data_IF_318280167703
#
_entry.id   IF_318280167703
#
_cell.length_a   1.000
_cell.length_b   1.000
_cell.length_c   1.000
_cell.angle_alpha   90.00
_cell.angle_beta   90.00
_cell.angle_gamma   90.00
#
_symmetry.space_group_name_H-M   'P 1'
#
loop_
_entity.id
_entity.type
_entity.pdbx_description
1 polymer ?
#
# COMPACT_ATOMS: atom_id res chain seq x y z
N UNK A 1 19.12 8.15 -16.43
CA UNK A 1 19.09 7.09 -16.48
C UNK A 1 18.18 6.57 -15.69
N UNK A 2 17.35 5.75 -16.30
CA UNK A 2 15.97 4.62 -15.76
C UNK A 2 16.62 3.98 -14.32
N UNK A 3 16.22 4.53 -13.55
CA UNK A 3 16.42 3.53 -12.50
C UNK A 3 15.80 2.43 -12.73
N UNK A 4 16.28 1.25 -12.68
CA UNK A 4 15.24 -0.08 -13.25
C UNK A 4 15.29 -0.92 -11.71
N UNK A 5 14.66 -0.65 -10.80
CA UNK A 5 14.55 -1.48 -9.59
C UNK A 5 14.02 -3.03 -9.77
N UNK A 6 14.68 -3.97 -9.36
CA UNK A 6 14.29 -5.42 -9.57
C UNK A 6 13.88 -5.99 -7.69
N UNK A 7 13.01 -5.68 -7.71
CA UNK A 7 11.99 -6.46 -6.33
C UNK A 7 11.75 -7.96 -6.10
N UNK A 8 12.00 -8.61 -5.29
CA UNK A 8 11.96 -10.44 -5.62
C UNK A 8 11.58 -10.59 -4.38
N UNK A 9 10.86 -11.73 -4.20
CA UNK A 9 10.75 -12.44 -2.91
C UNK A 9 11.37 -13.89 -3.04
N UNK A 10 12.40 -13.94 -1.74
CA UNK A 10 13.88 -14.97 -1.72
C UNK A 10 13.37 -16.09 -2.14
N UNK A 11 11.80 -16.64 -1.58
CA UNK A 11 11.19 -17.62 -1.84
C UNK A 11 11.17 -17.91 -3.23
N UNK A 12 10.82 -17.21 -4.07
CA UNK A 12 10.18 -17.54 -5.56
C UNK A 12 11.71 -17.25 -6.53
N UNK A 13 12.91 -16.54 -6.29
CA UNK A 13 14.28 -16.52 -6.72
C UNK A 13 15.36 -16.44 -5.81
N UNK A 14 15.07 -18.04 -5.05
CA UNK A 14 16.50 -18.33 -4.42
C UNK A 14 17.89 -18.34 -5.03
N UNK A 15 17.70 -18.69 -6.40
CA UNK A 15 18.63 -18.84 -7.27
C UNK A 15 19.40 -17.69 -7.81
N UNK A 16 18.59 -16.23 -7.59
CA UNK A 16 19.35 -15.25 -7.55
C UNK A 16 20.17 -15.04 -5.66
N UNK A 17 19.29 -15.82 -5.26
CA UNK A 17 20.35 -15.12 -3.58
C UNK A 17 21.23 -15.86 -3.65
N UNK A 18 21.30 -16.87 -4.40
CA UNK A 18 22.62 -17.89 -4.24
C UNK A 18 23.67 -17.41 -5.08
N UNK A 19 23.33 -16.88 -6.41
CA UNK A 19 24.28 -15.97 -7.39
C UNK A 19 24.87 -14.65 -6.67
N UNK A 20 24.57 -14.27 -5.36
CA UNK A 20 24.71 -13.30 -4.71
C UNK A 20 25.85 -13.70 -3.48
N UNK A 21 26.14 -14.97 -2.83
CA UNK A 21 26.11 -15.33 -2.50
C UNK A 21 28.12 -15.96 -3.06
N UNK A 22 28.51 -15.05 -3.06
CA UNK A 22 30.11 -15.04 -3.60
C UNK A 22 30.37 -12.95 -3.77
N UNK A 23 31.64 -13.33 -2.75
CA UNK A 23 32.45 -12.20 -3.17
C UNK A 23 32.59 -11.23 -4.44
N UNK A 24 33.38 -12.54 -5.04
CA UNK A 24 33.29 -12.09 -6.55
C UNK A 24 32.78 -11.37 -6.94
N UNK A 25 31.01 -11.93 -7.11
CA UNK A 25 30.38 -11.97 -8.12
C UNK A 25 29.34 -10.01 -7.62
N UNK A 26 29.69 -10.12 -6.39
CA UNK A 26 29.22 -8.81 -5.41
C UNK A 26 30.17 -7.85 -6.46
N UNK A 27 31.56 -8.10 -6.24
CA UNK A 27 32.50 -7.24 -6.42
C UNK A 27 32.28 -6.80 -8.10
N UNK A 28 31.90 -7.94 -8.87
CA UNK A 28 31.41 -7.56 -10.42
C UNK A 28 30.26 -6.70 -10.57
N UNK A 29 29.22 -7.10 -10.03
CA UNK A 29 28.09 -6.28 -9.81
C UNK A 29 28.32 -4.35 -9.28
N UNK A 30 29.28 -4.39 -8.28
CA UNK A 30 29.86 -2.83 -7.87
C UNK A 30 30.65 -2.35 -9.02
N UNK A 31 31.39 -2.86 -9.43
CA UNK A 31 32.05 -2.92 -10.40
C UNK A 31 32.08 -1.74 -11.86
N UNK A 32 30.19 -2.36 -12.21
CA UNK A 32 29.70 -2.28 -13.33
C UNK A 32 28.82 -1.45 -12.87
N UNK A 33 27.95 -1.23 -12.10
CA UNK A 33 27.06 -0.67 -11.37
C UNK A 33 27.84 1.10 -10.83
N UNK A 34 29.27 1.31 -10.79
CA UNK A 34 29.64 2.69 -10.08
C UNK A 34 30.25 2.67 -11.62
N UNK A 35 30.74 2.29 -12.46
CA UNK A 35 31.84 2.10 -13.77
C UNK A 35 31.26 2.47 -14.93
N UNK A 36 30.41 1.97 -14.60
CA UNK A 36 29.34 1.43 -15.99
C UNK A 36 29.74 0.26 -17.03
N UNK A 37 29.61 -0.01 -18.22
CA UNK A 37 29.58 -1.10 -18.83
C UNK A 37 31.00 -1.38 -18.94
N UNK A 38 31.31 -2.75 -18.99
CA UNK A 38 32.71 -3.19 -19.21
C UNK A 38 33.14 -4.27 -20.05
N UNK A 39 33.83 -4.93 -20.52
CA UNK A 39 34.21 -6.35 -21.22
C UNK A 39 35.08 -7.08 -20.19
N UNK A 40 35.06 -8.47 -20.43
CA UNK A 40 35.36 -9.76 -18.85
C UNK A 40 37.04 -9.23 -19.07
N UNK A 41 37.67 -8.95 -19.59
CA UNK A 41 39.08 -8.56 -19.60
C UNK A 41 39.82 -7.19 -18.96
N UNK A 42 38.46 -6.32 -19.41
CA UNK A 42 38.67 -5.10 -18.00
C UNK A 42 38.32 -5.36 -16.79
N UNK A 43 37.28 -6.18 -16.42
CA UNK A 43 36.92 -6.67 -15.68
C UNK A 43 37.79 -7.39 -13.89
N UNK A 44 38.59 -8.47 -14.98
CA UNK A 44 39.39 -9.33 -14.84
C UNK A 44 40.67 -8.20 -14.25
N UNK A 45 41.28 -6.93 -15.15
CA UNK A 45 41.99 -6.39 -14.78
C UNK A 45 42.19 -5.17 -13.68
N UNK A 46 40.69 -5.31 -13.38
CA UNK A 46 40.38 -3.94 -12.45
C UNK A 46 40.05 -5.04 -11.07
N UNK A 47 39.64 -6.51 -10.93
CA UNK A 47 39.27 -7.02 -9.62
C UNK A 47 40.71 -7.84 -9.81
N UNK A 48 42.01 -7.38 -10.14
CA UNK A 48 42.88 -8.64 -10.06
C UNK A 48 42.55 -10.46 -10.28
N UNK A 49 41.68 -10.33 -10.72
CA UNK A 49 41.50 -11.76 -11.21
C UNK A 49 41.46 -12.76 -12.30
N UNK A 50 41.55 -14.13 -12.47
CA UNK A 50 42.11 -14.31 -13.60
C UNK A 50 40.89 -14.69 -14.36
N UNK A 51 40.95 -14.23 -15.92
CA UNK A 51 40.22 -13.54 -16.55
C UNK A 51 39.08 -14.84 -17.19
N UNK A 52 39.53 -16.27 -16.83
CA UNK A 52 38.47 -17.58 -16.73
C UNK A 52 37.54 -17.26 -15.15
N UNK A 53 38.23 -16.95 -14.29
CA UNK A 53 37.27 -16.50 -13.10
C UNK A 53 36.10 -16.17 -13.30
N UNK A 54 36.89 -14.55 -13.75
CA UNK A 54 35.39 -13.83 -13.90
C UNK A 54 34.75 -13.92 -15.31
N UNK A 55 35.19 -14.72 -16.21
CA UNK A 55 34.14 -15.56 -17.20
C UNK A 55 33.01 -16.58 -16.51
N UNK A 56 33.66 -17.48 -15.64
CA UNK A 56 32.22 -17.93 -15.32
C UNK A 56 31.81 -17.56 -13.81
N UNK A 57 31.99 -16.78 -13.09
CA UNK A 57 30.87 -15.92 -12.45
C UNK A 57 29.95 -14.35 -13.19
N UNK A 58 30.96 -14.29 -14.28
CA UNK A 58 29.86 -13.42 -15.10
C UNK A 58 28.25 -14.39 -15.53
N UNK A 59 28.42 -15.36 -15.59
CA UNK A 59 28.18 -16.45 -16.52
C UNK A 59 26.80 -17.05 -15.40
N UNK A 60 27.11 -17.03 -14.42
CA UNK A 60 25.94 -17.05 -13.34
C UNK A 60 25.71 -16.12 -12.73
N UNK A 61 25.95 -14.87 -13.53
CA UNK A 61 25.24 -13.66 -13.37
C UNK A 61 24.53 -13.68 -14.55
N UNK A 62 24.26 -14.12 -15.60
CA UNK A 62 23.74 -13.78 -16.44
C UNK A 62 22.60 -14.91 -16.42
N UNK A 63 23.13 -15.63 -16.08
CA UNK A 63 22.06 -17.15 -15.90
C UNK A 63 21.07 -16.72 -15.36
N UNK A 64 20.92 -15.81 -13.84
CA UNK A 64 19.50 -15.42 -13.34
C UNK A 64 19.08 -13.93 -13.66
N UNK A 65 19.97 -13.24 -14.47
CA UNK A 65 18.99 -12.08 -15.25
C UNK A 65 20.20 -10.83 -14.57
N UNK A 66 20.93 -11.17 -13.76
CA UNK A 66 21.70 -9.99 -12.92
C UNK A 66 22.36 -8.68 -14.17
N UNK A 67 23.15 -9.78 -14.82
CA UNK A 67 23.79 -8.95 -15.87
C UNK A 67 23.52 -9.58 -17.73
N UNK A 68 23.29 -8.54 -18.33
CA UNK A 68 23.12 -8.97 -19.82
C UNK A 68 24.38 -8.72 -20.66
N UNK A 69 24.80 -9.57 -21.99
CA UNK A 69 26.06 -9.47 -22.24
C UNK A 69 25.81 -8.58 -23.89
N UNK A 70 26.24 -7.69 -24.78
CA UNK A 70 26.01 -7.00 -25.84
C UNK A 70 27.49 -7.34 -27.01
N UNK A 71 27.13 -8.40 -28.19
CA UNK A 71 28.32 -8.08 -28.87
C UNK A 71 29.08 -7.06 -29.10
N UNK A 72 29.57 -6.26 -29.48
CA UNK A 72 30.72 -5.03 -30.11
C UNK A 72 31.32 -5.42 -30.88
N UNK A 73 31.47 -4.75 -32.04
CA UNK A 73 33.10 -4.71 -33.00
C UNK A 73 34.30 -4.23 -32.03
N UNK A 74 35.42 -5.04 -31.97
CA UNK A 74 36.84 -3.64 -31.30
C UNK A 74 37.59 -4.03 -32.12
N UNK A 75 38.80 -3.38 -32.00
CA UNK A 75 40.08 -3.24 -32.94
C UNK A 75 40.64 -4.28 -32.96
N UNK A 76 40.59 -5.88 -32.85
CA UNK A 76 40.59 -7.40 -33.04
C UNK A 76 39.19 -7.89 -32.62
N UNK A 77 38.13 -8.10 -33.75
CA UNK A 77 37.50 -9.00 -33.71
C UNK A 77 36.05 -8.23 -32.85
N UNK A 78 35.42 -9.52 -31.85
CA UNK A 78 34.01 -8.92 -31.16
C UNK A 78 34.31 -9.30 -30.33
N UNK A 79 33.86 -8.14 -29.19
CA UNK A 79 34.03 -8.16 -27.90
C UNK A 79 32.50 -8.29 -27.24
N UNK A 80 32.15 -9.18 -25.93
CA UNK A 80 30.95 -9.00 -25.23
C UNK A 80 31.50 -7.83 -24.32
N UNK A 81 30.32 -7.05 -24.34
CA UNK A 81 30.06 -6.04 -23.20
C UNK A 81 29.34 -6.02 -22.12
N UNK A 82 29.48 -6.66 -20.55
CA UNK A 82 28.61 -6.56 -19.57
C UNK A 82 27.85 -5.62 -19.15
N UNK A 83 26.69 -5.57 -19.13
CA UNK A 83 25.86 -4.85 -18.51
C UNK A 83 25.28 -5.24 -17.19
N UNK A 84 24.73 -4.26 -15.81
CA UNK A 84 23.70 -4.15 -14.83
C UNK A 84 22.48 -4.34 -15.53
N UNK A 85 21.53 -5.79 -15.04
CA UNK A 85 19.70 -4.86 -15.27
C UNK A 85 19.38 -4.48 -14.35
N UNK A 86 20.03 -3.69 -13.50
CA UNK A 86 19.00 -2.73 -12.10
C UNK A 86 19.92 -1.99 -11.60
N UNK A 87 19.74 -1.18 -11.08
CA UNK A 87 20.07 0.20 -10.31
C UNK A 87 19.96 -0.40 -8.79
N UNK A 88 18.97 -1.07 -8.21
CA UNK A 88 18.74 -1.71 -7.08
C UNK A 88 17.83 -2.67 -7.07
N UNK A 89 18.27 -3.74 -6.08
CA UNK A 89 17.80 -5.00 -5.75
C UNK A 89 16.97 -5.17 -4.50
N UNK A 90 15.77 -4.45 -4.35
CA UNK A 90 14.92 -4.72 -2.98
C UNK A 90 14.61 -6.35 -3.09
N UNK A 91 14.50 -6.85 -1.76
CA UNK A 91 14.53 -7.86 -1.03
C UNK A 91 13.62 -8.08 -0.33
N UNK A 92 12.29 -8.67 -0.48
CA UNK A 92 10.75 -8.16 -0.17
C UNK A 92 10.38 -9.63 0.37
N UNK A 93 10.24 -9.60 1.89
CA UNK A 93 9.47 -11.01 1.80
C UNK A 93 7.88 -10.58 1.74
N UNK A 94 7.53 -10.82 0.69
CA UNK A 94 5.88 -10.88 0.47
C UNK A 94 5.13 -12.12 2.03
N UNK A 95 4.59 -11.50 2.55
CA UNK A 95 3.47 -12.51 3.57
C UNK A 95 2.90 -13.15 2.41
N UNK A 96 3.07 -14.44 2.17
CA UNK A 96 2.48 -15.58 1.51
C UNK A 96 0.73 -15.46 2.03
N UNK A 97 0.62 -15.35 3.03
CA UNK A 97 -0.47 -15.69 3.67
C UNK A 97 -1.27 -15.06 3.41
N UNK A 98 -1.42 -14.09 2.00
CA UNK A 98 -1.91 -12.84 1.05
C UNK A 98 -2.46 -13.69 0.20
N UNK A 99 -1.76 -14.32 -0.86
CA UNK A 99 -1.62 -14.50 -2.03
C UNK A 99 -1.85 -15.69 -2.34
N UNK A 100 -2.58 -16.65 -1.77
CA UNK A 100 -2.74 -17.93 -2.17
C UNK A 100 -4.11 -18.47 -0.99
N UNK A 101 -4.69 -17.78 -0.32
CA UNK A 101 -6.48 -18.02 -0.29
C UNK A 101 -7.25 -18.26 -1.16
N UNK A 102 -6.91 -19.95 -1.83
CA UNK A 102 -8.17 -20.32 -2.16
C UNK A 102 -9.36 -19.93 -1.53
N UNK A 103 -9.80 -19.21 -2.27
CA UNK A 103 -11.19 -17.95 -1.58
C UNK A 103 -10.69 -16.70 -1.35
N UNK A 104 -10.15 -16.25 -1.93
CA UNK A 104 -10.04 -14.52 -1.23
C UNK A 104 -9.48 -13.72 -2.32
N UNK A 105 -10.44 -12.71 -3.03
CA UNK A 105 -10.20 -11.23 -3.41
C UNK A 105 -10.05 -10.56 -2.72
N UNK A 106 -8.46 -9.82 -2.74
CA UNK A 106 -8.77 -8.79 -1.84
C UNK A 106 -7.72 -7.53 -2.66
N UNK A 107 -8.11 -6.27 -2.65
CA UNK A 107 -7.97 -5.25 -3.27
C UNK A 107 -7.90 -4.40 -2.04
N UNK A 108 -6.65 -3.29 -2.79
CA UNK A 108 -6.41 -1.93 -1.72
C UNK A 108 -6.71 -1.07 -2.53
N UNK A 109 -7.59 0.19 -1.82
CA UNK A 109 -8.08 1.27 -2.18
C UNK A 109 -7.25 2.79 -2.04
N UNK A 110 -6.52 3.15 -2.54
CA UNK A 110 -5.47 4.19 -2.44
C UNK A 110 -7.04 5.42 -1.71
N UNK A 111 -6.01 6.48 -0.85
CA UNK A 111 -6.93 7.10 -0.06
C UNK A 111 -7.70 8.40 -0.30
N UNK A 112 -7.08 8.64 -1.88
CA UNK A 112 -7.31 10.06 -2.13
C UNK A 112 -8.46 9.28 -3.46
N UNK A 113 -9.03 8.44 -3.50
CA UNK A 113 -9.16 7.46 -4.68
C UNK A 113 -10.70 7.49 -4.24
N UNK A 114 -11.73 8.12 -3.46
CA UNK A 114 -13.10 8.53 -3.43
C UNK A 114 -13.54 8.92 -4.69
N UNK A 115 -15.11 8.54 -4.94
CA UNK A 115 -15.55 8.69 -6.47
C UNK A 115 -16.14 10.47 -5.77
N UNK A 116 -16.89 9.77 -4.37
CA UNK A 116 -17.72 11.33 -3.78
C UNK A 116 -17.29 11.40 -2.27
N UNK A 117 -17.38 12.76 -2.07
CA UNK A 117 -17.55 13.37 -0.66
C UNK A 117 -18.38 14.49 -0.33
N UNK A 118 -18.71 14.59 0.58
CA UNK A 118 -19.41 15.59 1.51
C UNK A 118 -18.53 15.63 2.18
N UNK A 119 -17.82 17.11 2.66
CA UNK A 119 -17.21 17.09 3.94
C UNK A 119 -17.08 18.77 4.53
N UNK A 120 -17.44 18.62 6.21
CA UNK A 120 -17.45 20.17 6.42
C UNK A 120 -16.12 20.25 7.23
N UNK A 121 -15.75 21.46 6.95
CA UNK A 121 -14.74 22.12 8.32
C UNK A 121 -14.53 21.84 9.97
N UNK A 122 -13.91 21.71 10.59
CA UNK A 122 -12.44 21.16 10.25
C UNK A 122 -11.81 20.20 8.95
N UNK A 123 -11.41 20.55 8.18
CA UNK A 123 -10.75 19.08 7.47
C UNK A 123 -9.48 19.16 6.49
N UNK A 124 -9.12 18.36 5.73
CA UNK A 124 -7.87 18.23 5.25
C UNK A 124 -7.32 17.10 4.72
N UNK A 125 -6.42 17.24 4.12
CA UNK A 125 -5.88 15.82 2.99
C UNK A 125 -4.08 16.16 3.84
N UNK A 126 -3.28 15.40 3.53
CA UNK A 126 -1.78 15.29 3.61
C UNK A 126 -1.49 13.95 2.92
N UNK A 127 -0.19 14.47 1.97
CA UNK A 127 0.77 12.97 1.40
C UNK A 127 1.74 13.34 2.57
N UNK A 128 2.69 12.21 1.71
CA UNK A 128 3.90 11.80 2.69
C UNK A 128 4.59 12.84 2.49
N UNK A 129 4.67 14.04 1.57
CA UNK A 129 5.54 15.33 1.56
C UNK A 129 5.01 16.64 2.01
N UNK A 130 3.97 16.96 2.44
CA UNK A 130 3.45 17.77 2.86
C UNK A 130 2.07 17.56 2.77
N UNK A 131 1.03 19.06 3.32
CA UNK A 131 -0.13 19.68 3.22
C UNK A 131 -0.61 19.64 1.75
N UNK A 132 -1.57 18.68 1.26
CA UNK A 132 -2.36 18.77 -0.04
C UNK A 132 -3.22 20.24 -0.03
N UNK A 133 -3.43 21.33 -1.02
CA UNK A 133 -4.54 22.39 -0.89
C UNK A 133 -4.42 23.00 0.44
N UNK A 134 -5.59 23.99 0.55
CA UNK A 134 -5.63 24.56 1.54
C UNK A 134 -6.52 23.48 2.82
N UNK A 135 -6.18 24.19 4.12
CA UNK A 135 -6.81 22.99 5.38
C UNK A 135 -8.41 24.07 5.58
N UNK A 136 -9.28 23.28 6.04
CA UNK A 136 -10.09 24.09 6.73
C UNK A 136 -10.98 24.16 5.82
N UNK A 137 -10.97 23.63 3.66
CA UNK A 137 -11.73 24.36 2.89
C UNK A 137 -11.91 23.24 2.27
N UNK A 138 -13.46 22.96 2.22
CA UNK A 138 -13.89 21.66 1.47
C UNK A 138 -13.38 21.19 0.15
N UNK A 139 -13.25 22.57 -0.43
CA UNK A 139 -13.18 22.53 -1.91
C UNK A 139 -11.85 21.49 -2.49
N UNK A 140 -10.33 21.50 -1.28
CA UNK A 140 -9.54 21.21 -1.66
C UNK A 140 -9.70 19.21 -1.54
N UNK A 141 -10.75 18.79 -1.44
CA UNK A 141 -11.06 17.19 -1.61
C UNK A 141 -11.44 17.33 -3.25
N UNK A 142 -11.14 18.15 -4.00
CA UNK A 142 -11.52 17.87 -5.26
C UNK A 142 -10.21 18.06 -5.94
N UNK A 143 -9.37 18.58 -5.32
CA UNK A 143 -7.65 19.08 -5.83
C UNK A 143 -7.19 17.60 -6.55
N UNK A 144 -6.55 17.55 -7.98
CA UNK A 144 -6.06 16.52 -8.01
C UNK A 144 -5.02 15.65 -7.48
N UNK A 145 -4.28 16.44 -6.76
CA UNK A 145 -3.24 16.56 -5.91
C UNK A 145 -3.64 15.25 -4.92
N UNK A 146 -5.24 14.98 -4.28
CA UNK A 146 -5.87 13.68 -3.46
C UNK A 146 -5.60 12.43 -4.04
N UNK A 147 -4.57 12.30 -5.14
CA UNK A 147 -4.08 10.93 -5.01
C UNK A 147 -3.18 10.41 -4.27
N UNK A 148 -2.25 11.35 -3.95
CA UNK A 148 -1.63 11.40 -2.90
C UNK A 148 -1.04 11.09 -1.72
N UNK A 149 -3.02 11.50 -1.52
CA UNK A 149 -3.63 11.29 0.12
C UNK A 149 -2.97 9.92 0.89
N UNK A 150 -2.25 10.67 1.90
CA UNK A 150 -1.90 9.40 3.00
C UNK A 150 -2.74 9.73 4.59
N UNK A 151 -3.22 11.21 4.48
CA UNK A 151 -4.13 10.74 5.67
C UNK A 151 -4.91 11.94 4.93
N UNK A 152 -6.28 12.10 5.65
CA UNK A 152 -7.55 12.61 5.39
C UNK A 152 -8.21 13.00 6.39
N UNK A 153 -8.68 14.05 6.79
CA UNK A 153 -9.85 14.68 8.01
C UNK A 153 -11.11 14.76 7.79
N UNK A 154 -12.07 15.36 8.22
CA UNK A 154 -12.89 15.99 8.15
C UNK A 154 -14.03 16.18 9.23
N UNK A 155 -14.74 17.15 9.91
CA UNK A 155 -15.38 16.95 11.35
C UNK A 155 -17.19 16.18 10.89
N UNK A 156 -17.33 16.47 9.76
CA UNK A 156 -18.91 15.95 9.19
C UNK A 156 -19.24 15.77 7.87
N UNK A 157 -19.88 14.59 7.39
CA UNK A 157 -20.40 14.47 5.70
C UNK A 157 -19.24 12.66 5.77
N UNK A 158 -18.99 12.33 4.63
CA UNK A 158 -18.71 11.39 4.43
C UNK A 158 -17.79 11.57 3.02
N UNK A 159 -16.74 10.14 3.10
CA UNK A 159 -15.85 10.00 1.39
C UNK A 159 -16.48 8.81 1.54
N UNK A 160 -16.92 8.35 -0.23
CA UNK A 160 -17.45 7.50 -0.79
C UNK A 160 -16.17 7.26 -1.99
N UNK A 161 -16.20 5.17 -1.59
CA UNK A 161 -15.35 4.80 -2.45
C UNK A 161 -15.94 3.40 -2.98
N UNK A 162 -15.27 3.44 -4.37
CA UNK A 162 -15.79 2.43 -5.46
C UNK A 162 -14.93 1.39 -5.75
N UNK A 163 -15.24 0.13 -4.80
CA UNK A 163 -13.87 -1.07 -4.97
C UNK A 163 -14.74 -1.91 -6.07
N UNK A 164 -13.47 -2.78 -7.36
CA UNK A 164 -14.51 -3.15 -7.71
C UNK A 164 -15.15 -4.78 -7.41
N UNK A 165 -16.06 -5.57 -7.84
CA UNK A 165 -16.77 -6.72 -6.87
C UNK A 165 -16.04 -7.69 -8.62
N UNK A 166 -15.08 -8.05 -7.65
CA UNK A 166 -14.11 -8.90 -9.22
C UNK A 166 -14.56 -10.44 -8.52
N UNK A 167 -15.64 -10.82 -7.51
CA UNK A 167 -16.04 -11.97 -7.18
C UNK A 167 -17.11 -12.40 -8.56
N UNK A 168 -17.72 -11.36 -8.63
CA UNK A 168 -19.30 -11.48 -10.14
C UNK A 168 -18.14 -11.87 -11.24
N UNK A 169 -17.38 -10.77 -11.40
CA UNK A 169 -15.88 -11.27 -12.57
C UNK A 169 -15.59 -12.58 -12.55
N UNK A 170 -15.52 -13.14 -11.77
CA UNK A 170 -15.05 -14.87 -11.27
C UNK A 170 -15.87 -16.09 -11.37
N UNK A 171 -17.59 -15.22 -10.93
CA UNK A 171 -18.48 -15.90 -11.10
C UNK A 171 -18.30 -16.64 -9.45
N UNK A 172 -17.47 -15.71 -8.53
CA UNK A 172 -17.48 -16.78 -7.01
C UNK A 172 -18.31 -16.05 -6.08
N UNK A 173 -18.99 -17.18 -5.63
CA UNK A 173 -19.97 -16.84 -4.57
C UNK A 173 -19.71 -16.36 -3.34
N UNK A 174 -19.79 -15.21 -3.15
CA UNK A 174 -18.71 -14.43 -1.59
C UNK A 174 -19.46 -15.06 -0.22
N UNK A 175 -18.95 -16.15 0.44
CA UNK A 175 -18.83 -16.10 1.89
C UNK A 175 -18.63 -14.71 2.79
N UNK A 176 -18.16 -14.54 2.90
CA UNK A 176 -17.87 -13.17 3.97
C UNK A 176 -16.95 -11.56 2.94
N UNK A 177 -17.41 -10.67 3.55
CA UNK A 177 -16.33 -9.29 2.90
C UNK A 177 -15.90 -8.80 3.87
N UNK A 178 -14.84 -8.94 4.15
CA UNK A 178 -13.79 -7.67 5.08
C UNK A 178 -13.59 -6.55 4.99
N UNK A 179 -13.49 -5.42 5.65
CA UNK A 179 -12.86 -4.37 5.25
C UNK A 179 -12.42 -3.83 6.36
N UNK A 180 -11.15 -3.64 6.18
CA UNK A 180 -10.35 -3.08 7.03
C UNK A 180 -9.38 -1.58 6.67
N UNK A 181 -9.43 -0.85 7.65
CA UNK A 181 -8.49 0.28 7.71
C UNK A 181 -8.32 0.76 8.64
N UNK A 182 -7.40 1.91 9.41
CA UNK A 182 -6.81 2.69 9.99
C UNK A 182 -7.60 4.23 10.08
N UNK A 183 -8.14 4.55 11.74
CA UNK A 183 -9.27 5.64 11.44
C UNK A 183 -8.84 6.46 13.01
N UNK A 184 -9.47 7.19 13.36
CA UNK A 184 -9.61 7.67 14.70
C UNK A 184 -10.91 8.68 14.75
N UNK A 185 -11.00 9.10 15.63
CA UNK A 185 -12.11 10.43 15.97
C UNK A 185 -11.07 11.53 15.37
N UNK A 186 -11.33 12.87 15.25
CA UNK A 186 -10.76 14.15 14.75
C UNK A 186 -11.02 15.24 15.39
N UNK A 187 -9.74 16.01 15.95
CA UNK A 187 -10.27 17.16 17.03
C UNK A 187 -9.02 18.13 16.23
N UNK A 188 -8.66 19.64 16.61
CA UNK A 188 -7.82 20.29 16.36
C UNK A 188 -6.77 20.30 17.40
N UNK A 189 -5.88 19.68 16.86
CA UNK A 189 -4.52 19.02 18.01
C UNK A 189 -5.06 17.76 18.14
N UNK A 190 -4.93 17.45 19.05
CA UNK A 190 -5.34 15.71 19.39
C UNK A 190 -5.92 15.60 20.86
N UNK A 191 -7.23 14.91 21.18
CA UNK A 191 -7.13 14.72 22.94
C UNK A 191 -7.44 13.08 23.14
N UNK A 192 -7.02 12.78 23.60
CA UNK A 192 -7.20 11.42 24.37
C UNK A 192 -8.77 11.34 24.98
N UNK A 193 -9.45 12.70 24.85
CA UNK A 193 -11.01 12.20 25.18
C UNK A 193 -11.66 12.76 24.34
N UNK A 194 -12.08 12.59 23.08
CA UNK A 194 -13.13 12.84 22.04
C UNK A 194 -13.42 11.62 21.00
N UNK A 195 -14.81 11.41 21.95
CA UNK A 195 -15.44 10.13 21.05
C UNK A 195 -16.34 10.86 19.73
N UNK A 196 -16.13 10.04 18.69
CA UNK A 196 -16.78 10.41 17.22
C UNK A 196 -17.61 8.94 16.68
N UNK A 197 -18.63 8.99 16.63
CA UNK A 197 -19.72 8.35 16.18
C UNK A 197 -19.57 7.98 14.72
N UNK A 198 -18.41 7.76 14.11
CA UNK A 198 -17.91 7.38 12.53
C UNK A 198 -19.07 6.26 12.37
N UNK A 199 -19.79 5.88 11.27
CA UNK A 199 -20.44 5.42 10.40
C UNK A 199 -19.86 4.76 9.28
N UNK A 200 -19.95 3.29 8.78
CA UNK A 200 -19.28 3.09 7.93
C UNK A 200 -21.00 2.02 7.23
N UNK A 201 -20.88 1.90 6.03
CA UNK A 201 -22.04 1.59 4.91
C UNK A 201 -21.39 1.17 4.09
N UNK A 202 -21.80 0.01 3.16
CA UNK A 202 -21.34 -0.76 2.18
C UNK A 202 -23.05 -1.20 1.48
N UNK A 203 -22.69 -0.61 -0.04
CA UNK A 203 -23.59 -0.64 -0.94
C UNK A 203 -24.73 0.30 -0.58
N UNK A 204 -24.76 1.20 0.64
CA UNK A 204 -25.83 2.29 0.93
C UNK A 204 -26.07 1.52 2.08
N UNK A 205 -26.02 0.41 2.63
CA UNK A 205 -26.39 -0.13 3.54
C UNK A 205 -25.50 -0.01 4.78
N UNK A 206 -26.13 0.74 6.07
CA UNK A 206 -25.09 1.13 7.79
C UNK A 206 -24.58 -0.47 8.36
N UNK A 207 -23.49 -0.89 7.39
CA UNK A 207 -22.93 -1.72 8.39
C UNK A 207 -22.51 -1.56 10.19
N UNK A 208 -22.15 -0.83 10.50
CA UNK A 208 -21.95 -0.31 11.72
C UNK A 208 -21.73 1.06 11.85
N UNK A 209 -21.99 1.92 13.32
CA UNK A 209 -21.30 2.46 13.54
C UNK A 209 -20.41 2.85 15.00
N UNK A 210 -19.49 3.10 14.66
CA UNK A 210 -18.44 2.56 15.96
C UNK A 210 -18.48 4.14 16.53
N UNK A 211 -18.69 4.03 17.60
CA UNK A 211 -17.62 5.44 18.30
C UNK A 211 -16.63 5.16 18.79
N UNK A 212 -15.32 5.81 18.04
CA UNK A 212 -13.60 5.96 18.23
C UNK A 212 -13.86 6.85 19.26
N UNK A 213 -12.97 6.37 20.07
CA UNK A 213 -13.01 7.03 21.78
C UNK A 213 -12.13 8.80 21.53
N UNK A 214 -10.97 8.47 20.61
CA UNK A 214 -10.15 9.58 20.87
C UNK A 214 -9.03 9.72 19.64
N UNK A 215 -8.41 10.75 19.47
CA UNK A 215 -7.48 11.17 18.39
C UNK A 215 -6.16 11.45 18.85
N UNK A 216 -5.35 10.67 17.94
CA UNK A 216 -4.23 9.88 18.69
C UNK A 216 -2.44 10.49 18.15
N UNK A 217 -2.10 12.06 19.62
CA UNK A 217 -0.61 12.37 19.09
C UNK A 217 -0.14 12.41 19.65
N UNK A 218 -0.12 11.49 20.95
CA UNK A 218 0.86 11.55 22.38
C UNK A 218 2.01 10.80 21.52
N UNK A 219 2.55 10.06 20.72
CA UNK A 219 3.62 9.57 19.72
C UNK A 219 3.49 9.56 18.50
N UNK A 220 4.99 9.83 17.75
CA UNK A 220 4.64 9.63 16.37
C UNK A 220 4.11 8.26 16.14
N UNK A 221 3.16 8.34 14.62
CA UNK A 221 3.12 7.19 13.82
C UNK A 221 4.20 6.53 13.79
N UNK A 222 3.98 5.26 13.36
CA UNK A 222 5.43 4.67 12.81
C UNK A 222 5.90 4.90 10.94
N UNK A 223 4.51 5.22 11.34
CA UNK A 223 4.85 5.65 9.15
C UNK A 223 4.34 7.05 8.89
N UNK A 224 3.91 8.26 10.31
CA UNK A 224 3.93 9.42 9.43
C UNK A 224 5.14 10.11 9.70
N UNK A 225 5.20 11.05 8.27
CA UNK A 225 6.09 11.87 8.22
C UNK A 225 6.49 12.66 8.82
N UNK A 226 7.42 12.97 9.03
CA UNK A 226 8.67 13.77 10.42
C UNK A 226 8.02 15.32 10.01
N UNK A 227 7.62 15.82 8.80
CA UNK A 227 7.39 17.11 8.51
C UNK A 227 5.73 17.22 9.40
N UNK A 228 5.15 16.13 9.38
CA UNK A 228 3.77 16.16 10.22
C UNK A 228 3.77 16.80 11.75
N UNK A 229 3.62 17.62 12.31
CA UNK A 229 4.03 17.77 14.06
C UNK A 229 3.11 16.80 14.61
N UNK A 230 3.48 16.66 16.31
CA UNK A 230 2.77 16.18 16.46
C UNK A 230 1.68 16.72 17.28
N UNK A 231 1.08 17.76 17.41
CA UNK A 231 0.32 18.74 17.09
C UNK A 231 -0.75 18.26 16.57
N UNK A 232 -0.68 17.57 15.91
CA UNK A 232 -1.84 16.83 14.98
C UNK A 232 -2.02 15.46 14.45
N UNK A 233 -2.92 14.67 14.34
CA UNK A 233 -3.41 13.21 14.48
C UNK A 233 -2.04 12.28 13.72
N UNK A 234 -1.58 11.35 14.70
CA UNK A 234 -0.55 10.96 14.50
C UNK A 234 -1.24 9.26 14.25
N UNK A 235 -1.78 8.48 14.21
CA UNK A 235 -2.40 7.64 14.16
C UNK A 235 -4.16 6.95 14.72
N UNK A 236 -4.18 5.86 14.21
CA UNK A 236 -5.59 5.29 14.82
C UNK A 236 -5.90 4.19 14.88
N UNK A 237 -6.80 3.86 15.37
CA UNK A 237 -6.98 2.16 15.41
C UNK A 237 -7.45 1.46 13.95
N UNK A 238 -6.63 0.44 14.19
CA UNK A 238 -6.54 -0.79 12.83
C UNK A 238 -8.30 -1.48 12.82
N UNK A 239 -9.15 -0.95 12.20
CA UNK A 239 -10.33 -1.60 12.56
C UNK A 239 -10.42 -2.39 11.21
N UNK A 240 -11.36 -3.55 11.32
CA UNK A 240 -11.79 -4.56 11.02
C UNK A 240 -12.70 -5.08 10.77
N UNK A 241 -14.06 -4.86 10.15
CA UNK A 241 -15.42 -5.20 9.66
C UNK A 241 -15.64 -6.25 8.88
N UNK A 242 -16.25 -7.70 9.71
CA UNK A 242 -16.28 -8.71 8.13
C UNK A 242 -18.08 -8.82 8.31
N UNK A 243 -18.32 -8.61 7.35
CA UNK A 243 -20.11 -9.27 6.68
C UNK A 243 -20.14 -10.58 6.19
N UNK A 244 -21.05 -10.95 7.00
CA UNK A 244 -21.22 -12.69 6.64
C UNK A 244 -22.45 -12.97 6.46
N UNK A 245 -23.25 -14.04 6.33
CA UNK A 245 -24.70 -14.74 6.19
C UNK A 245 -25.49 -13.93 7.70
N UNK A 246 -24.83 -14.67 8.85
CA UNK A 246 -24.91 -14.02 10.25
C UNK A 246 -25.65 -12.47 10.27
N UNK A 247 -24.45 -11.62 10.09
CA UNK A 247 -24.33 -10.28 10.22
C UNK A 247 -22.88 -9.53 9.77
N UNK A 248 -22.90 -8.35 10.42
CA UNK A 248 -21.57 -7.97 10.66
C UNK A 248 -20.43 -7.82 11.89
N UNK A 249 -19.45 -7.97 12.02
CA UNK A 249 -19.21 -7.96 12.96
C UNK A 249 -17.39 -7.11 13.20
N UNK A 250 -17.32 -6.89 14.29
CA UNK A 250 -16.27 -5.91 14.38
C UNK A 250 -15.12 -6.32 15.31
N UNK A 251 -13.95 -6.77 15.17
CA UNK A 251 -13.05 -7.67 16.13
C UNK A 251 -13.64 -8.90 16.66
N UNK A 252 -14.54 -9.45 16.08
CA UNK A 252 -15.11 -10.65 16.10
C UNK A 252 -16.48 -10.50 17.30
N UNK A 253 -16.42 -9.11 17.37
CA UNK A 253 -18.34 -9.05 18.05
C UNK A 253 -19.12 -8.56 17.51
N UNK A 254 -20.31 -8.92 17.09
CA UNK A 254 -21.48 -8.65 16.01
C UNK A 254 -21.58 -7.38 16.42
N UNK A 255 -22.00 -6.41 15.74
CA UNK A 255 -22.40 -5.13 16.05
C UNK A 255 -23.75 -4.45 15.12
N UNK A 256 -23.91 -5.33 14.27
CA UNK A 256 -24.66 -5.36 13.14
C UNK A 256 -25.40 -5.93 12.95
N UNK A 257 -27.19 -6.21 12.47
CA UNK A 257 -27.76 -7.87 11.83
C UNK A 257 -27.69 -7.58 10.14
N UNK A 258 -26.93 -6.83 9.40
CA UNK A 258 -26.88 -6.49 8.27
C UNK A 258 -25.81 -7.42 7.44
N UNK A 259 -26.28 -7.89 6.95
CA UNK A 259 -25.35 -9.78 6.85
C UNK A 259 -25.22 -9.09 4.85
N UNK A 260 -24.32 -10.34 4.33
CA UNK A 260 -24.46 -10.36 2.84
C UNK A 260 -25.55 -10.23 2.00
N UNK A 261 -26.74 -10.60 2.37
CA UNK A 261 -27.96 -10.70 1.63
C UNK A 261 -28.29 -9.56 1.66
N UNK A 262 -27.97 -8.56 2.53
CA UNK A 262 -28.66 -6.67 2.22
C UNK A 262 -27.60 -6.18 1.33
N UNK A 263 -26.51 -6.39 1.56
CA UNK A 263 -25.26 -5.45 0.23
C UNK A 263 -25.21 -5.85 -0.94
N UNK A 264 -26.33 -6.56 -1.94
CA UNK A 264 -26.76 -6.59 -2.73
C UNK A 264 -25.61 -6.85 -3.89
N UNK A 265 -24.80 -7.37 -3.58
CA UNK A 265 -23.25 -7.77 -4.20
C UNK A 265 -23.42 -8.22 -5.81
N UNK A 266 -24.79 -9.27 -6.20
CA UNK A 266 -24.98 -9.66 -7.46
C UNK A 266 -25.41 -8.70 -8.44
N UNK A 267 -25.83 -7.55 -7.40
CA UNK A 267 -26.64 -6.53 -8.35
C UNK A 267 -25.59 -5.29 -9.27
N UNK A 268 -24.69 -5.60 -8.54
CA UNK A 268 -23.86 -4.17 -8.94
C UNK A 268 -22.38 -4.92 -9.68
N UNK A 269 -21.75 -4.29 -10.21
CA UNK A 269 -20.25 -4.58 -10.56
C UNK A 269 -19.09 -3.87 -9.50
N UNK A 270 -19.70 -3.06 -9.32
CA UNK A 270 -19.10 -2.66 -7.87
C UNK A 270 -19.38 -2.80 -6.62
N UNK A 271 -18.56 -2.24 -5.20
CA UNK A 271 -18.84 -2.30 -3.99
C UNK A 271 -18.59 -0.84 -4.08
N UNK A 272 -19.76 -0.71 -3.18
CA UNK A 272 -19.23 1.33 -2.42
C UNK A 272 -19.70 1.07 -1.33
N UNK A 273 -18.38 1.92 -0.60
CA UNK A 273 -17.93 1.80 0.33
C UNK A 273 -17.73 3.07 1.29
N UNK A 274 -18.44 3.73 1.88
CA UNK A 274 -18.93 4.87 2.71
C UNK A 274 -18.16 4.84 3.77
N UNK A 275 -17.38 5.72 4.73
CA UNK A 275 -17.21 6.07 5.34
C UNK A 275 -17.29 7.57 6.02
N UNK A 276 -18.10 7.82 7.06
CA UNK A 276 -18.28 9.06 7.38
C UNK A 276 -18.56 9.48 9.11
N UNK A 277 -19.40 11.17 9.23
CA UNK A 277 -19.99 11.32 10.53
C UNK A 277 -21.10 11.85 9.88
N UNK A 278 -22.12 11.38 10.36
CA UNK A 278 -23.53 11.54 9.95
C UNK A 278 -23.90 13.00 10.46
N UNK A 279 -24.90 13.40 10.27
CA UNK A 279 -24.81 14.79 10.89
C UNK A 279 -26.20 15.03 12.25
N UNK A 280 -26.42 13.55 12.48
CA UNK A 280 -26.99 13.39 13.83
C UNK A 280 -26.49 12.58 14.41
N UNK A 281 -25.26 12.01 14.02
CA UNK A 281 -24.24 11.67 15.17
C UNK A 281 -24.42 11.97 16.44
N UNK A 282 -24.51 11.31 17.89
CA UNK A 282 -24.54 11.89 19.02
C UNK A 282 -23.22 12.20 19.44
N UNK A 283 -22.36 11.85 19.27
CA UNK A 283 -20.90 12.42 19.20
C UNK A 283 -19.83 12.53 17.68
N UNK A 284 -20.64 13.78 17.21
CA UNK A 284 -19.62 14.64 16.17
C UNK A 284 -18.44 14.88 16.13
N UNK A 285 -17.42 13.67 16.44
CA UNK A 285 -16.19 14.38 16.78
C UNK A 285 -14.84 13.88 15.73
N UNK A 286 -15.78 14.29 14.78
CA UNK A 286 -15.16 13.78 13.01
C UNK A 286 -14.31 12.52 12.78
N UNK A 287 -13.29 12.79 11.78
CA UNK A 287 -13.08 11.38 11.35
C UNK A 287 -11.54 11.84 11.15
N UNK A 288 -10.55 11.00 11.39
CA UNK A 288 -9.20 10.70 10.41
C UNK A 288 -8.94 9.23 10.05
N UNK A 289 -8.77 9.13 8.77
CA UNK A 289 -8.39 8.13 7.93
C UNK A 289 -7.27 7.74 7.30
N UNK A 290 -5.98 7.07 7.82
CA UNK A 290 -4.76 6.43 7.67
C UNK A 290 -4.93 5.44 6.39
N UNK A 291 -3.67 6.22 5.43
CA UNK A 291 -3.65 5.36 4.21
C UNK A 291 -2.08 4.74 4.00
N UNK A 292 -1.83 4.67 2.97
CA UNK A 292 0.14 4.55 3.14
C UNK A 292 0.67 5.47 3.49
N UNK A 293 1.64 5.53 4.12
CA UNK A 293 2.30 5.91 4.74
C UNK A 293 2.01 6.92 5.61
N UNK A 294 1.27 7.10 6.21
CA UNK A 294 0.95 7.76 7.39
C UNK A 294 0.20 6.14 8.53
N UNK A 295 0.05 6.80 9.64
CA UNK A 295 -0.26 6.04 10.69
C UNK A 295 0.52 5.01 11.44
N UNK A 296 0.36 3.78 11.18
CA UNK A 296 1.38 3.06 12.45
C UNK A 296 0.92 2.07 11.42
N UNK A 297 -0.05 1.80 10.35
CA UNK A 297 -0.08 0.64 9.87
C UNK A 297 0.87 0.55 7.84
N UNK A 298 0.79 2.10 7.63
CA UNK A 298 0.56 2.61 6.34
C UNK A 298 -0.28 1.36 5.36
N UNK A 299 -1.29 1.73 5.26
CA UNK A 299 -2.22 0.40 4.58
C UNK A 299 -3.21 1.45 4.36
N UNK A 300 -3.65 1.12 2.92
CA UNK A 300 -4.70 2.05 2.05
C UNK A 300 -5.92 1.22 2.71
N UNK A 301 -7.61 1.84 2.31
CA UNK A 301 -8.31 0.69 2.40
C UNK A 301 -8.59 -0.71 2.16
N UNK A 302 -8.49 -1.64 2.62
CA UNK A 302 -8.30 -3.21 2.23
C UNK A 302 -9.61 -3.49 2.40
N UNK A 303 -10.14 -4.42 1.10
CA UNK A 303 -11.24 -5.26 1.08
C UNK A 303 -10.80 -6.46 1.11
N UNK A 304 -11.71 -7.56 1.52
CA UNK A 304 -11.50 -8.88 1.04
C UNK A 304 -12.92 -9.57 0.57
N UNK A 305 -13.04 -9.68 -0.58
CA UNK A 305 -13.73 -10.86 -0.22
C UNK A 305 -13.92 -12.56 -0.74
N UNK A 306 -13.75 -13.10 0.38
CA UNK A 306 -13.74 -14.36 0.89
C UNK A 306 -15.12 -15.34 -0.38
N UNK A 307 -13.97 -16.23 -0.60
CA UNK A 307 -15.03 -16.85 -1.54
C UNK A 307 -14.62 -18.53 -1.16
N UNK A 308 -16.01 -19.52 -1.78
CA UNK A 308 -15.52 -20.90 -1.83
C UNK A 308 -13.96 -21.31 -2.70
#
# INVERSE_FOLDING_TARGET
MSNQFVVIDPLERIDLLKSLASEVRVRILELLHREGPRNVNEVAEKLGLPQSTISANIQVLVDVGLITTKSQKARKGSQKICYTTFSELLIAFNDRDRAQHKGAIEVAMPLGLYTRCEVTAPCGLCSKDGVIGLLDVPDTFLEPDRMRAGLLWFTRGFVEYQFPNNATLAKAKVEALELQLELSSEVPGTSKNWPSDITVAINGQDIDTWTAPADYGDKRGKFTPDWWKLAGSQYGDLTTWRVTPEGTFRGGRKVSNCALSNLGLDEHRSIRVRIGVKADARHPGGVNIFGSGFGNHSKDIVMRLLTE
#
